data_IF_786042436681
#
_entry.id   IF_786042436681
#
_cell.length_a   1.000
_cell.length_b   1.000
_cell.length_c   1.000
_cell.angle_alpha   90.00
_cell.angle_beta   90.00
_cell.angle_gamma   90.00
#
_symmetry.space_group_name_H-M   'P 1'
#
loop_
_entity.id
_entity.type
_entity.pdbx_description
1 polymer ?
#
# COMPACT_ATOMS: atom_id res chain seq x y z
N UNK A 1 -4.84 10.39 -21.74
CA UNK A 1 -3.75 10.32 -21.78
C UNK A 1 -3.53 9.23 -21.01
N UNK A 2 -2.77 7.94 -21.11
CA UNK A 2 -2.61 6.72 -20.05
C UNK A 2 -1.63 6.86 -19.15
N UNK A 3 -1.72 6.44 -17.77
CA UNK A 3 -1.21 6.47 -16.83
C UNK A 3 0.26 5.51 -17.04
N UNK A 4 1.44 6.38 -16.24
CA UNK A 4 2.39 5.53 -16.57
C UNK A 4 2.76 5.31 -15.49
N UNK A 5 3.00 3.96 -14.55
CA UNK A 5 2.86 4.13 -13.19
C UNK A 5 5.06 2.90 -13.39
N UNK A 6 5.59 3.84 -12.54
CA UNK A 6 6.85 3.29 -12.72
C UNK A 6 7.57 2.77 -11.38
N UNK A 7 7.44 1.27 -10.87
CA UNK A 7 7.96 0.70 -9.75
C UNK A 7 8.31 -0.99 -10.40
N UNK A 8 8.99 -1.21 -9.77
CA UNK A 8 9.68 -2.68 -9.82
C UNK A 8 8.74 -3.74 -10.32
N UNK A 9 8.91 -4.64 -11.16
CA UNK A 9 7.73 -5.62 -11.69
C UNK A 9 7.87 -6.71 -11.17
N UNK A 10 8.81 -7.31 -10.04
CA UNK A 10 8.36 -8.22 -9.24
C UNK A 10 7.91 -8.06 -8.21
N UNK A 11 7.29 -7.22 -7.71
CA UNK A 11 6.68 -6.55 -6.05
C UNK A 11 5.50 -5.86 -6.29
N UNK A 12 4.98 -6.33 -5.05
CA UNK A 12 3.64 -5.28 -4.67
C UNK A 12 3.98 -4.22 -4.48
N UNK A 13 4.62 -4.06 -3.67
CA UNK A 13 5.73 -3.06 -2.69
C UNK A 13 4.11 -2.03 -2.35
N UNK A 14 5.35 -0.94 -2.67
CA UNK A 14 4.54 0.52 -2.39
C UNK A 14 3.48 0.89 -4.11
N UNK A 15 3.82 0.03 -5.37
CA UNK A 15 3.12 0.51 -6.59
C UNK A 15 2.10 -0.22 -6.36
N UNK A 16 1.71 -1.22 -5.32
CA UNK A 16 0.41 -1.84 -5.61
C UNK A 16 -0.84 -0.58 -4.97
N UNK A 17 -0.89 -0.01 -3.91
CA UNK A 17 -1.23 0.89 -3.49
C UNK A 17 -2.10 1.72 -4.57
N UNK A 18 -0.92 2.13 -5.68
CA UNK A 18 -1.54 2.90 -7.26
C UNK A 18 -2.17 2.35 -8.06
N UNK A 19 -1.94 1.11 -8.21
CA UNK A 19 -2.28 -0.25 -8.85
C UNK A 19 -3.65 -0.27 -8.26
N UNK A 20 -3.99 -0.57 -6.86
CA UNK A 20 -5.20 -0.19 -7.15
C UNK A 20 -6.28 0.90 -6.92
N UNK A 21 -5.70 1.92 -6.56
CA UNK A 21 -6.51 2.92 -7.17
C UNK A 21 -6.97 3.00 -8.47
N UNK A 22 -5.94 2.81 -9.30
CA UNK A 22 -5.80 3.00 -10.72
C UNK A 22 -7.32 1.89 -11.23
N UNK A 23 -6.82 0.68 -10.69
CA UNK A 23 -8.11 -0.35 -11.20
C UNK A 23 -9.17 -0.25 -10.73
N UNK A 24 -9.62 0.70 -9.19
CA UNK A 24 -10.91 0.92 -9.05
C UNK A 24 -11.51 2.01 -9.81
N UNK A 25 -10.60 3.23 -10.24
CA UNK A 25 -10.82 4.58 -11.19
C UNK A 25 -11.09 3.61 -12.11
N UNK A 26 -10.86 2.59 -13.00
CA UNK A 26 -11.20 1.72 -14.48
C UNK A 26 -10.42 2.31 -15.36
N UNK A 27 -9.00 3.22 -14.99
CA UNK A 27 -8.01 3.65 -15.69
C UNK A 27 -7.20 3.11 -16.48
N UNK A 28 -6.77 3.23 -17.64
CA UNK A 28 -5.91 2.56 -18.56
C UNK A 28 -4.41 2.86 -18.17
N UNK A 29 -3.81 1.62 -17.59
CA UNK A 29 -2.61 2.36 -17.43
C UNK A 29 -0.88 1.31 -17.71
N UNK A 30 -0.12 1.88 -17.73
CA UNK A 30 1.24 1.10 -17.96
C UNK A 30 1.96 0.80 -16.63
N UNK A 31 2.21 -0.18 -16.26
CA UNK A 31 2.88 -0.99 -15.80
C UNK A 31 4.73 -0.52 -16.23
N UNK A 32 5.02 -0.02 -16.67
CA UNK A 32 6.33 0.37 -17.17
C UNK A 32 7.54 -0.51 -17.22
N UNK A 33 7.56 -0.99 -15.49
CA UNK A 33 8.88 -1.42 -15.46
C UNK A 33 8.39 -3.44 -15.58
N UNK A 34 6.97 -3.73 -15.97
CA UNK A 34 6.86 -5.00 -16.52
C UNK A 34 6.96 -5.29 -17.69
N UNK A 35 6.99 -4.00 -18.90
CA UNK A 35 7.68 -4.59 -19.95
C UNK A 35 9.08 -4.56 -20.56
N UNK A 36 9.49 -4.95 -22.02
CA UNK A 36 10.34 -4.74 -22.30
C UNK A 36 12.18 -3.88 -22.38
N UNK A 37 12.89 -4.21 -21.57
CA UNK A 37 13.62 -2.43 -21.21
C UNK A 37 12.93 -2.39 -19.96
N UNK A 38 11.59 -2.32 -19.50
CA UNK A 38 11.05 -1.45 -18.35
C UNK A 38 12.27 -0.92 -17.79
N UNK A 39 13.11 -1.86 -16.62
CA UNK A 39 13.84 -1.54 -15.74
C UNK A 39 14.64 -0.66 -15.84
N UNK A 40 15.66 -0.46 -17.08
CA UNK A 40 15.95 0.56 -17.69
C UNK A 40 15.74 2.21 -17.85
N UNK A 41 14.32 1.66 -18.02
CA UNK A 41 13.11 3.17 -18.41
C UNK A 41 13.14 3.68 -16.91
N UNK A 42 12.60 2.54 -16.03
CA UNK A 42 12.42 3.13 -14.91
C UNK A 42 13.93 3.87 -14.42
N UNK A 43 14.80 3.20 -14.24
CA UNK A 43 16.47 3.47 -13.50
C UNK A 43 16.74 5.09 -14.41
N UNK A 44 16.11 5.28 -15.74
CA UNK A 44 16.63 6.30 -16.19
C UNK A 44 16.10 7.95 -15.77
N UNK A 45 14.43 6.87 -15.96
CA UNK A 45 13.25 8.35 -15.67
C UNK A 45 13.69 8.74 -14.38
N UNK A 46 14.35 7.91 -13.14
CA UNK A 46 14.49 8.42 -11.65
C UNK A 46 15.34 9.68 -11.40
N UNK A 47 16.48 9.83 -12.84
CA UNK A 47 16.66 11.38 -12.79
C UNK A 47 16.91 12.44 -13.68
N UNK A 48 15.51 12.50 -14.18
CA UNK A 48 14.64 12.89 -15.56
C UNK A 48 13.85 14.22 -14.66
N UNK A 49 13.99 15.02 -15.63
CA UNK A 49 12.56 15.92 -15.01
C UNK A 49 13.52 17.25 -13.85
N UNK A 50 12.66 18.38 -14.04
CA UNK A 50 12.92 19.15 -12.57
C UNK A 50 12.55 18.78 -11.38
N UNK A 51 11.49 17.73 -11.20
CA UNK A 51 10.88 17.37 -10.28
C UNK A 51 11.31 15.48 -9.88
N UNK A 52 12.73 15.52 -10.11
CA UNK A 52 13.22 14.02 -9.87
C UNK A 52 12.68 13.54 -8.69
N UNK A 53 12.33 11.95 -8.91
CA UNK A 53 12.06 11.22 -7.87
C UNK A 53 12.60 10.81 -6.87
N UNK A 54 12.95 10.68 -5.48
CA UNK A 54 13.87 9.92 -4.54
C UNK A 54 13.85 8.35 -4.92
N UNK A 55 12.59 7.69 -5.16
CA UNK A 55 12.32 6.23 -5.29
C UNK A 55 11.49 6.05 -6.33
N UNK A 56 10.92 5.14 -6.67
CA UNK A 56 9.80 4.42 -7.31
C UNK A 56 8.93 4.18 -5.75
N UNK A 57 7.38 3.84 -5.66
CA UNK A 57 7.08 4.64 -7.13
C UNK A 57 6.53 5.78 -8.12
N UNK A 58 6.59 6.10 -9.04
CA UNK A 58 5.92 7.52 -9.03
C UNK A 58 5.42 6.99 -10.81
N UNK A 59 4.49 8.01 -10.77
CA UNK A 59 3.46 8.23 -11.86
C UNK A 59 3.71 9.36 -13.00
N UNK A 60 3.32 9.05 -13.88
CA UNK A 60 3.97 9.84 -15.35
C UNK A 60 1.90 10.11 -15.59
N UNK A 61 1.50 11.44 -15.38
CA UNK A 61 0.24 11.92 -16.02
C UNK A 61 0.60 13.58 -16.52
N UNK A 62 -0.14 13.60 -17.71
CA UNK A 62 -0.29 15.02 -18.06
C UNK A 62 0.64 15.77 -18.34
N UNK A 63 2.10 15.27 -19.00
CA UNK A 63 3.31 15.93 -18.36
C UNK A 63 4.25 16.18 -17.19
N UNK A 64 3.52 15.56 -15.86
CA UNK A 64 4.10 15.95 -14.90
C UNK A 64 4.83 14.77 -14.48
N UNK A 65 5.95 14.20 -13.29
CA UNK A 65 6.05 13.11 -12.89
C UNK A 65 6.02 13.44 -11.41
N UNK A 66 5.07 12.09 -10.92
CA UNK A 66 4.78 12.61 -9.33
C UNK A 66 4.92 11.30 -8.79
N UNK A 67 5.79 11.48 -7.65
CA UNK A 67 6.15 10.64 -6.67
C UNK A 67 6.07 10.32 -5.28
N UNK A 68 6.10 9.70 -4.50
CA UNK A 68 5.78 9.55 -3.30
C UNK A 68 4.36 8.76 -3.46
N UNK A 69 3.89 7.87 -2.97
CA UNK A 69 2.69 6.97 -2.88
C UNK A 69 1.05 7.92 -2.42
N UNK A 70 1.74 8.59 -1.44
CA UNK A 70 0.68 9.53 -0.77
C UNK A 70 0.09 10.38 -1.12
N UNK A 71 1.32 11.04 -2.14
CA UNK A 71 1.05 12.21 -3.68
C UNK A 71 0.25 12.26 -4.94
N UNK A 72 0.72 10.62 -5.15
CA UNK A 72 0.33 9.93 -6.45
C UNK A 72 -1.51 9.54 -5.97
N UNK A 73 -1.32 9.02 -4.94
CA UNK A 73 -3.08 8.77 -4.75
C UNK A 73 -4.20 10.16 -3.99
N UNK A 74 -3.44 11.31 -3.49
CA UNK A 74 -4.23 12.19 -3.83
C UNK A 74 -4.68 13.05 -4.94
N UNK A 75 -3.49 12.50 -5.67
CA UNK A 75 -3.68 13.37 -7.28
C UNK A 75 -4.64 12.39 -8.20
N UNK A 76 -4.93 11.45 -7.86
CA UNK A 76 -5.55 10.32 -8.66
C UNK A 76 -6.96 10.53 -7.90
N UNK A 77 -7.25 10.50 -6.28
CA UNK A 77 -8.76 10.99 -5.65
C UNK A 77 -9.56 11.78 -6.42
N UNK A 78 -8.58 12.74 -5.95
CA UNK A 78 -9.36 14.48 -6.79
C UNK A 78 -9.90 14.25 -8.50
N UNK A 79 -9.12 13.34 -8.95
CA UNK A 79 -9.47 13.05 -10.49
C UNK A 79 -10.51 12.22 -10.40
N UNK A 80 -10.48 11.36 -9.70
CA UNK A 80 -11.41 9.96 -10.20
C UNK A 80 -12.53 10.12 -9.03
N UNK A 81 -13.10 10.46 -8.24
CA UNK A 81 -13.57 10.83 -7.02
C UNK A 81 -13.60 9.67 -5.81
N UNK A 82 -12.29 9.05 -6.39
CA UNK A 82 -11.27 8.56 -4.63
C UNK A 82 -11.38 9.21 -3.16
N UNK A 83 -11.41 10.72 -3.29
CA UNK A 83 -11.38 11.46 -2.35
C UNK A 83 -12.50 12.47 -2.46
N UNK A 84 -13.21 13.16 -0.95
CA UNK A 84 -14.14 13.85 -0.91
C UNK A 84 -13.61 15.27 -2.08
N UNK A 85 -14.92 15.87 -2.01
CA UNK A 85 -14.50 17.35 -2.77
C UNK A 85 -14.37 18.56 -1.84
N UNK A 86 -14.07 18.34 -0.74
CA UNK A 86 -13.93 19.58 0.23
C UNK A 86 -12.65 19.60 0.54
N UNK A 87 -12.06 20.47 0.56
CA UNK A 87 -11.03 20.62 1.59
C UNK A 87 -10.39 19.71 2.71
N UNK A 88 -11.82 19.88 4.00
CA UNK A 88 -11.55 19.13 5.27
C UNK A 88 -11.62 17.67 4.85
N UNK A 89 -12.70 17.30 4.05
CA UNK A 89 -12.32 15.94 3.48
C UNK A 89 -11.48 15.51 2.75
N UNK A 90 -10.66 15.95 2.13
CA UNK A 90 -9.70 15.98 1.26
C UNK A 90 -8.02 15.84 2.19
N UNK A 91 -7.84 16.67 3.41
CA UNK A 91 -6.65 17.26 4.55
C UNK A 91 -6.82 15.19 4.96
N UNK A 92 -8.37 15.66 5.32
CA UNK A 92 -8.42 14.20 6.30
C UNK A 92 -7.93 12.47 5.86
N UNK A 93 -8.77 12.70 4.57
CA UNK A 93 -8.17 11.20 3.65
C UNK A 93 -6.52 11.07 3.47
N UNK A 94 -6.14 12.32 2.86
CA UNK A 94 -4.63 12.33 3.14
C UNK A 94 -3.99 11.69 4.48
N UNK A 95 -4.84 12.29 5.41
CA UNK A 95 -3.83 12.30 6.90
C UNK A 95 -3.90 10.27 7.14
N UNK A 96 -5.06 9.63 6.68
CA UNK A 96 -4.94 8.83 7.02
C UNK A 96 -4.09 7.91 6.31
N UNK A 97 -4.16 8.34 4.86
CA UNK A 97 -2.73 7.46 4.02
C UNK A 97 -1.40 7.86 4.19
N UNK A 98 -1.63 9.18 5.00
CA UNK A 98 0.01 9.03 5.40
C UNK A 98 0.10 8.29 7.36
N UNK A 99 -0.86 7.94 7.56
CA UNK A 99 -0.82 7.17 8.59
C UNK A 99 -0.46 5.64 8.17
N UNK A 100 -1.38 5.25 7.06
CA UNK A 100 -0.74 4.47 6.12
C UNK A 100 0.36 3.67 5.87
N UNK A 101 1.17 5.09 5.35
CA UNK A 101 2.54 4.96 5.05
C UNK A 101 3.26 4.69 6.20
N UNK A 102 3.05 5.53 7.39
CA UNK A 102 3.87 5.25 8.83
C UNK A 102 4.44 3.44 8.94
N UNK A 103 2.54 3.12 8.99
CA UNK A 103 2.35 1.26 9.20
C UNK A 103 3.20 0.51 7.89
N UNK A 104 3.48 1.17 6.89
CA UNK A 104 4.28 0.35 5.72
C UNK A 104 5.61 0.42 6.17
N UNK A 105 6.11 2.03 6.69
CA UNK A 105 7.40 1.86 7.02
C UNK A 105 7.80 0.86 7.99
N UNK A 106 7.17 0.64 9.18
CA UNK A 106 7.22 -0.16 10.43
C UNK A 106 7.21 -1.74 10.05
N UNK A 107 6.29 -1.77 8.95
CA UNK A 107 6.11 -3.15 8.35
C UNK A 107 7.51 -4.03 7.44
N UNK A 108 8.39 -2.96 6.82
CA UNK A 108 9.52 -2.58 6.39
C UNK A 108 10.50 -2.94 6.84
N UNK A 109 10.17 -2.35 8.30
CA UNK A 109 11.34 -1.98 8.88
C UNK A 109 11.38 -3.65 10.20
N UNK A 110 10.48 -4.67 9.97
CA UNK A 110 10.51 -5.71 10.39
C UNK A 110 11.49 -6.73 10.28
N UNK A 111 12.05 -6.66 8.85
CA UNK A 111 12.81 -7.66 8.43
C UNK A 111 14.40 -6.66 7.62
N UNK A 112 13.99 -5.31 7.96
CA UNK A 112 15.45 -4.59 7.36
C UNK A 112 15.20 -3.52 8.79
N UNK A 113 15.67 -3.93 10.31
CA UNK A 113 15.67 -2.80 11.00
C UNK A 113 17.29 -2.19 11.45
N UNK A 114 17.94 -2.37 10.83
CA UNK A 114 19.25 -1.82 10.82
C UNK A 114 19.08 -1.33 9.66
N UNK A 115 19.74 -1.44 8.62
CA UNK A 115 19.48 -0.98 7.14
C UNK A 115 19.34 -1.37 6.36
N UNK A 116 18.60 -1.04 4.99
CA UNK A 116 17.89 -1.80 4.02
C UNK A 116 18.63 -2.03 3.14
N UNK A 117 19.83 -1.52 3.21
CA UNK A 117 20.99 -2.03 2.32
C UNK A 117 21.71 -3.68 2.59
N UNK A 118 21.59 -4.18 3.76
CA UNK A 118 21.92 -5.59 4.63
C UNK A 118 20.54 -6.20 4.18
N UNK A 119 21.10 -7.79 3.71
CA UNK A 119 20.17 -8.99 3.88
C UNK A 119 19.55 -9.14 5.10
N UNK A 120 18.33 -9.66 5.31
CA UNK A 120 17.62 -10.09 6.56
C UNK A 120 18.34 -11.17 7.06
N UNK A 121 19.19 -11.79 6.50
CA UNK A 121 19.81 -12.94 6.88
C UNK A 121 21.31 -12.33 7.71
N UNK A 122 21.77 -11.17 7.71
CA UNK A 122 22.81 -10.24 8.19
C UNK A 122 22.48 -9.17 9.79
N UNK A 123 20.83 -9.64 10.09
CA UNK A 123 19.96 -8.76 11.00
C UNK A 123 18.74 -9.52 11.37
N UNK A 124 18.77 -10.72 11.21
CA UNK A 124 17.90 -11.69 12.22
C UNK A 124 17.84 -11.18 13.65
N UNK A 125 18.66 -11.28 14.54
CA UNK A 125 18.55 -10.86 16.08
C UNK A 125 17.65 -9.52 16.04
N UNK A 126 18.02 -8.62 15.39
CA UNK A 126 17.52 -7.35 15.07
C UNK A 126 15.63 -7.31 14.77
N UNK A 127 15.79 -8.30 13.54
CA UNK A 127 14.82 -8.24 13.16
C UNK A 127 13.57 -8.64 14.07
N UNK A 128 13.99 -9.71 14.62
CA UNK A 128 13.32 -10.77 15.42
C UNK A 128 12.74 -9.72 16.65
N UNK A 129 13.75 -8.72 17.46
CA UNK A 129 13.36 -7.99 18.36
C UNK A 129 12.35 -7.08 17.92
N UNK A 130 12.56 -6.71 16.51
CA UNK A 130 11.68 -5.55 15.93
C UNK A 130 9.88 -6.02 15.74
N UNK A 131 10.27 -7.17 15.54
CA UNK A 131 8.45 -8.07 15.02
C UNK A 131 8.30 -8.19 16.27
N UNK A 132 8.30 -8.10 17.06
CA UNK A 132 7.79 -8.75 18.88
C UNK A 132 7.26 -7.13 19.11
N UNK A 133 7.99 -6.19 18.74
CA UNK A 133 7.15 -4.84 19.62
C UNK A 133 6.61 -4.82 18.15
N UNK A 134 6.39 -4.37 17.11
CA UNK A 134 5.47 -4.31 15.77
C UNK A 134 4.17 -5.40 16.28
N UNK A 135 4.45 -6.88 16.24
CA UNK A 135 3.34 -7.57 16.62
C UNK A 135 2.50 -7.52 17.25
N UNK A 136 3.08 -6.88 19.00
CA UNK A 136 2.44 -7.50 20.20
C UNK A 136 2.15 -5.53 20.54
N UNK A 137 2.60 -4.55 19.71
CA UNK A 137 2.50 -3.50 20.08
C UNK A 137 1.86 -2.54 18.70
N UNK A 138 2.54 -2.93 17.67
CA UNK A 138 2.03 -1.67 16.62
C UNK A 138 0.78 -1.97 16.05
N UNK A 139 1.20 -3.17 15.32
CA UNK A 139 -0.18 -3.76 15.00
C UNK A 139 -1.76 -3.76 15.69
N UNK A 140 -1.76 -3.49 17.14
CA UNK A 140 -3.25 -3.79 17.19
C UNK A 140 -3.24 -2.21 17.83
N UNK A 141 -2.34 -1.22 17.85
CA UNK A 141 -2.76 0.11 18.03
C UNK A 141 -3.00 0.62 16.77
N UNK A 142 -2.36 0.45 15.48
CA UNK A 142 -3.03 0.84 14.13
C UNK A 142 -4.43 0.60 13.77
N UNK A 143 -4.49 -1.06 14.68
CA UNK A 143 -5.81 -1.72 14.46
C UNK A 143 -7.47 -1.41 14.87
N UNK A 144 -6.99 -0.83 16.19
CA UNK A 144 -7.41 0.11 17.29
C UNK A 144 -7.83 1.46 16.72
N UNK A 145 -6.87 2.27 16.05
CA UNK A 145 -7.25 3.50 15.16
C UNK A 145 -8.12 3.55 14.17
N UNK A 146 -7.76 2.69 13.18
CA UNK A 146 -8.70 2.41 12.14
C UNK A 146 -9.87 2.02 12.31
N UNK A 147 -9.86 0.85 13.28
CA UNK A 147 -11.57 0.19 14.19
C UNK A 147 -12.33 1.68 14.86
N UNK A 148 -12.06 2.64 14.94
CA UNK A 148 -12.41 3.79 15.57
C UNK A 148 -12.61 4.57 14.31
N UNK A 149 -12.07 4.84 13.66
CA UNK A 149 -11.89 5.84 12.84
C UNK A 149 -13.22 5.71 12.11
N UNK A 150 -13.12 4.02 11.26
CA UNK A 150 -14.31 3.69 10.80
C UNK A 150 -15.63 3.70 11.51
N UNK A 151 -15.44 3.26 13.16
CA UNK A 151 -16.79 3.16 13.23
C UNK A 151 -17.87 1.62 12.74
N UNK A 152 -19.31 2.46 12.84
CA UNK A 152 -19.98 1.69 11.74
C UNK A 152 -20.26 2.16 10.85
N UNK A 153 -19.40 2.48 9.84
CA UNK A 153 -19.50 3.60 7.99
C UNK A 153 -18.85 1.90 7.23
N UNK A 154 -19.65 2.26 6.23
CA UNK A 154 -19.27 1.53 5.28
C UNK A 154 -17.96 1.29 4.85
N UNK A 155 -17.37 2.77 4.75
CA UNK A 155 -15.86 2.85 4.37
C UNK A 155 -15.37 4.04 5.70
N UNK A 156 -14.17 4.54 5.48
CA UNK A 156 -13.49 5.40 6.52
C UNK A 156 -14.04 6.90 6.58
N UNK A 157 -14.51 7.61 5.56
CA UNK A 157 -15.06 8.67 5.37
C UNK A 157 -16.41 8.22 5.21
N UNK A 158 -17.16 7.67 4.96
CA UNK A 158 -18.51 7.35 4.86
C UNK A 158 -19.08 6.37 4.29
N UNK A 159 -20.11 6.43 3.52
CA UNK A 159 -20.89 5.60 2.20
C UNK A 159 -19.91 5.57 0.56
N UNK A 160 -18.93 6.47 0.60
CA UNK A 160 -18.12 6.09 -0.84
C UNK A 160 -16.81 5.87 -0.60
N UNK A 161 -16.02 4.59 -0.96
CA UNK A 161 -14.86 4.36 -1.45
C UNK A 161 -14.21 5.39 -1.25
N UNK A 162 -12.69 5.47 -0.65
CA UNK A 162 -11.72 6.36 -0.78
C UNK A 162 -10.00 5.22 -1.41
N UNK A 163 -9.14 6.44 -1.87
CA UNK A 163 -8.04 5.83 -2.04
C UNK A 163 -7.55 5.21 -0.47
N UNK A 164 -7.68 5.74 0.81
CA UNK A 164 -7.63 5.39 2.09
C UNK A 164 -8.00 4.14 2.12
N UNK A 165 -9.44 3.68 1.60
CA UNK A 165 -9.89 2.37 1.83
C UNK A 165 -9.58 1.78 1.02
N UNK A 166 -8.75 1.70 0.08
CA UNK A 166 -8.26 0.73 -0.76
C UNK A 166 -6.80 0.41 -0.19
N UNK A 167 -6.17 2.01 0.21
CA UNK A 167 -4.55 1.36 0.98
C UNK A 167 -4.97 0.55 2.21
N UNK A 168 -5.52 0.66 2.62
CA UNK A 168 -6.15 -0.14 3.97
C UNK A 168 -6.22 -1.48 4.10
N UNK A 169 -7.18 -1.69 2.86
CA UNK A 169 -7.67 -2.94 2.20
C UNK A 169 -5.99 -3.76 1.93
N UNK A 170 -4.66 -2.62 1.12
CA UNK A 170 -3.63 -3.64 0.65
C UNK A 170 -2.65 -3.43 1.99
N UNK A 171 -2.60 -3.14 2.91
CA UNK A 171 -1.98 -2.98 4.11
C UNK A 171 -2.83 -4.42 4.85
N UNK A 172 -3.71 -4.80 5.06
CA UNK A 172 -4.76 -5.70 5.66
C UNK A 172 -3.94 -7.13 5.14
N UNK A 173 -3.82 -7.08 3.74
CA UNK A 173 -3.69 -8.29 2.67
C UNK A 173 -2.37 -8.46 2.95
N UNK A 174 -1.14 -7.38 3.27
CA UNK A 174 -0.09 -7.76 3.54
C UNK A 174 0.13 -8.11 4.78
N UNK A 175 -0.70 -7.64 6.10
CA UNK A 175 -0.08 -8.02 7.25
C UNK A 175 -0.71 -9.63 7.44
N UNK A 176 -1.59 -9.78 6.75
CA UNK A 176 -2.14 -11.29 6.60
C UNK A 176 -1.24 -12.12 6.18
N UNK A 177 -0.39 -11.74 5.26
CA UNK A 177 0.60 -12.47 4.52
C UNK A 177 1.61 -12.52 4.82
N UNK A 178 2.46 -11.62 6.05
CA UNK A 178 3.66 -11.63 6.40
C UNK A 178 3.56 -12.14 7.58
N UNK A 179 2.68 -11.52 8.58
CA UNK A 179 2.07 -12.09 10.07
C UNK A 179 0.41 -12.28 10.56
N UNK A 180 0.35 -13.38 9.91
CA UNK A 180 -0.92 -14.56 9.76
C UNK A 180 -1.30 -14.27 11.38
N UNK A 181 -0.93 -14.58 11.74
CA UNK A 181 -1.03 -15.27 13.65
C UNK A 181 -1.16 -13.34 14.57
N UNK A 182 -0.61 -12.32 14.30
CA UNK A 182 -0.76 -11.51 14.87
C UNK A 182 -2.15 -10.76 14.35
N UNK A 183 -1.87 -10.63 12.73
CA UNK A 183 -2.84 -10.40 12.11
C UNK A 183 -4.19 -10.65 12.53
N UNK A 184 -4.40 -11.99 12.76
CA UNK A 184 -5.65 -13.15 12.97
C UNK A 184 -6.16 -12.71 14.44
N UNK A 185 -5.64 -12.00 15.39
CA UNK A 185 -5.78 -11.61 16.52
C UNK A 185 -6.01 -10.56 16.73
N UNK A 186 -5.63 -9.64 15.78
CA UNK A 186 -5.98 -8.11 15.71
C UNK A 186 -7.13 -8.28 15.17
N UNK A 187 -7.55 -8.78 14.25
CA UNK A 187 -8.87 -8.59 13.37
C UNK A 187 -10.15 -8.90 14.29
N UNK A 188 -9.60 -10.32 15.17
CA UNK A 188 -10.77 -10.95 16.22
C UNK A 188 -11.29 -9.56 16.80
N UNK A 189 -10.26 -8.55 17.63
CA UNK A 189 -10.57 -7.46 18.29
C UNK A 189 -11.65 -6.31 17.64
N UNK A 190 -11.48 -6.38 16.02
CA UNK A 190 -11.63 -5.29 15.36
C UNK A 190 -12.60 -5.93 13.92
N UNK A 191 -13.45 -6.16 14.24
CA UNK A 191 -14.26 -6.83 13.03
C UNK A 191 -15.06 -6.32 11.69
N UNK A 192 -14.88 -4.93 12.47
CA UNK A 192 -15.43 -4.01 11.31
C UNK A 192 -14.67 -3.87 10.23
N UNK A 193 -13.05 -3.68 10.47
CA UNK A 193 -11.78 -4.12 9.99
C UNK A 193 -11.95 -4.86 8.83
N UNK A 194 -12.13 -6.57 9.10
CA UNK A 194 -12.25 -7.80 8.31
C UNK A 194 -13.39 -7.47 7.56
N UNK A 195 -15.00 -6.81 7.31
CA UNK A 195 -16.02 -6.55 7.22
C UNK A 195 -15.54 -5.30 5.83
N UNK A 196 -14.24 -4.06 6.21
CA UNK A 196 -13.97 -2.86 5.43
C UNK A 196 -13.14 -4.22 4.40
N UNK A 197 -12.43 -4.88 4.40
CA UNK A 197 -11.62 -5.62 4.25
C UNK A 197 -12.27 -6.65 2.87
N UNK A 198 -13.17 -7.26 3.06
CA UNK A 198 -14.03 -7.74 2.66
C UNK A 198 -15.10 -7.27 1.16
N UNK A 199 -15.44 -6.31 2.03
CA UNK A 199 -16.24 -5.38 1.01
C UNK A 199 -15.40 -4.73 0.22
N UNK A 200 -14.25 -4.06 0.06
CA UNK A 200 -13.04 -3.65 -1.04
C UNK A 200 -12.75 -4.71 -1.66
N UNK A 201 -12.61 -5.69 -1.25
CA UNK A 201 -12.49 -7.01 -2.29
C UNK A 201 -13.61 -7.42 -3.20
N UNK A 202 -14.67 -7.22 -2.51
CA UNK A 202 -15.57 -7.81 -3.44
C UNK A 202 -16.47 -6.56 -4.38
N UNK A 203 -15.57 -5.47 -4.45
CA UNK A 203 -15.76 -4.53 -5.08
C UNK A 203 -15.73 -4.31 -6.73
N UNK A 204 -16.81 -4.33 -7.66
CA UNK A 204 -16.08 -5.02 -9.26
C UNK A 204 -14.99 -5.27 -9.81
N UNK A 205 -14.32 -3.69 -9.61
CA UNK A 205 -12.62 -4.00 -10.45
C UNK A 205 -11.96 -4.55 -9.81
N UNK A 206 -12.05 -3.94 -8.52
CA UNK A 206 -11.27 -5.04 -7.62
C UNK A 206 -10.81 -6.49 -7.21
N UNK A 207 -12.38 -7.20 -7.41
CA UNK A 207 -12.24 -8.43 -7.60
C UNK A 207 -11.97 -9.02 -9.12
N UNK A 208 -12.50 -8.31 -10.05
CA UNK A 208 -11.37 -8.47 -11.37
C UNK A 208 -10.27 -8.81 -11.43
N UNK A 209 -9.33 -7.58 -10.57
CA UNK A 209 -8.09 -7.27 -10.22
C UNK A 209 -7.55 -8.31 -9.93
N UNK A 210 -8.14 -8.49 -8.71
CA UNK A 210 -7.32 -9.50 -7.61
C UNK A 210 -7.61 -10.94 -8.16
N UNK A 211 -8.30 -11.45 -9.42
CA UNK A 211 -8.33 -12.40 -9.96
C UNK A 211 -7.18 -12.63 -11.43
N UNK A 212 -6.45 -11.75 -11.35
CA UNK A 212 -6.51 -11.38 -13.08
C UNK A 212 -4.74 -11.24 -13.04
N UNK A 213 -4.28 -12.24 -13.91
CA UNK A 213 -2.53 -11.84 -14.03
C UNK A 213 -1.76 -10.53 -13.55
N UNK A 214 -2.70 -9.36 -13.48
CA UNK A 214 -1.79 -8.08 -13.93
C UNK A 214 -1.58 -8.15 -12.27
N UNK A 215 -2.48 -9.00 -10.99
CA UNK A 215 -1.73 -8.71 -9.35
C UNK A 215 -0.93 -9.74 -9.34
N UNK A 216 0.07 -9.01 -8.95
CA UNK A 216 1.56 -10.04 -8.55
C UNK A 216 1.15 -10.11 -7.43
N UNK A 217 1.57 -11.67 -7.33
CA UNK A 217 1.15 -12.13 -6.03
C UNK A 217 2.95 -11.88 -4.66
N UNK A 218 1.95 -12.19 -3.45
CA UNK A 218 3.09 -11.83 -2.38
C UNK A 218 4.43 -12.51 -3.01
N UNK A 219 5.58 -11.85 -2.32
CA UNK A 219 6.88 -12.75 -1.80
C UNK A 219 7.49 -12.33 -1.32
N UNK A 220 9.29 -12.84 -0.97
CA UNK A 220 9.72 -12.23 -0.03
C UNK A 220 10.91 -11.64 -0.42
N UNK A 221 10.41 -10.55 -1.54
CA UNK A 221 11.39 -9.47 -1.81
C UNK A 221 10.78 -8.46 -1.48
N UNK A 222 9.47 -8.32 -1.75
CA UNK A 222 8.75 -6.95 -1.24
C UNK A 222 9.03 -6.45 0.03
N UNK A 223 7.53 -5.54 0.60
CA UNK A 223 7.41 -4.73 1.54
C UNK A 223 6.86 -5.87 2.92
N UNK A 224 5.89 -6.41 1.97
CA UNK A 224 5.22 -7.74 3.38
C UNK A 224 6.19 -9.20 2.93
N UNK A 225 6.47 -9.33 3.91
CA UNK A 225 7.82 -10.53 3.90
C UNK A 225 7.22 -11.67 4.54
N UNK A 226 7.38 -12.85 4.47
CA UNK A 226 6.85 -14.15 5.35
C UNK A 226 7.91 -14.61 5.87
N UNK A 227 8.43 -14.25 7.26
CA UNK A 227 9.03 -15.00 7.82
C UNK A 227 8.69 -15.56 9.03
N UNK A 228 8.54 -17.37 9.21
CA UNK A 228 7.33 -17.24 10.44
C UNK A 228 8.00 -17.18 12.06
N UNK A 229 9.00 -17.30 12.13
CA UNK A 229 9.70 -16.86 13.25
C UNK A 229 9.95 -15.55 13.25
N UNK A 230 9.51 -14.54 12.79
CA UNK A 230 9.11 -12.90 13.02
C UNK A 230 7.30 -12.69 13.48
N UNK A 231 6.77 -14.00 13.53
CA UNK A 231 5.20 -13.64 13.45
C UNK A 231 4.69 -14.49 14.86
N UNK A 232 5.16 -14.82 16.20
CA UNK A 232 4.99 -15.65 17.20
C UNK A 232 4.27 -15.08 18.36
#
# INVERSE_FOLDING_TARGET
MAYELLYWPGIQGRGEFVRLALEEAGEDYEDVARGPGGVDTLMAALKEGPTPSFAPPFLRAEGMTIGQTAAILMYLGERHGLAPQDTAGRLWTHQLQLTIADLVAEAHDTHHPVGSGLYYEDQKAEALRRAQDFTKARIPKFFAYFSTVLGEKDYLLGADVTYADLSLFQLLEGLDYAFPKATARALAQHPNLAALRARVAARPRIAAYLQSPRRIPFNEEGIFRRYPELDA
#
